data_IF_731636862019
#
_entry.id   IF_731636862019
#
_cell.length_a   1.000
_cell.length_b   1.000
_cell.length_c   1.000
_cell.angle_alpha   90.00
_cell.angle_beta   90.00
_cell.angle_gamma   90.00
#
_symmetry.space_group_name_H-M   'P 1'
#
loop_
_entity.id
_entity.type
_entity.pdbx_description
1 polymer ?
#
# COMPACT_ATOMS: atom_id res chain seq x y z
N UNK A 1 -10.58 -3.84 -22.83
CA UNK A 1 -9.69 -3.00 -22.59
C UNK A 1 -8.93 -2.96 -24.21
N UNK A 2 -9.02 -3.34 -25.16
CA UNK A 2 -8.27 -3.98 -26.52
C UNK A 2 -8.66 -1.86 -26.85
N UNK A 3 -9.98 -1.28 -26.93
CA UNK A 3 -10.00 -0.18 -27.76
C UNK A 3 -8.70 0.87 -26.56
N UNK A 4 -8.52 0.75 -25.44
CA UNK A 4 -7.26 1.54 -24.80
C UNK A 4 -6.72 1.27 -25.33
N UNK A 5 -5.92 -0.04 -25.29
CA UNK A 5 -4.30 -0.77 -26.08
C UNK A 5 -4.25 0.02 -27.41
N UNK A 6 -5.36 0.08 -28.35
CA UNK A 6 -4.95 0.45 -29.27
C UNK A 6 -4.80 2.37 -29.61
N UNK A 7 -5.63 3.00 -28.02
CA UNK A 7 -5.34 4.63 -28.53
C UNK A 7 -4.04 5.01 -27.31
N UNK A 8 -3.44 4.17 -26.61
CA UNK A 8 -2.37 4.19 -25.77
C UNK A 8 -1.19 3.05 -25.96
N UNK A 9 -0.52 3.12 -26.78
CA UNK A 9 0.92 2.28 -26.86
C UNK A 9 1.43 1.65 -25.71
N UNK A 10 1.52 2.12 -24.55
CA UNK A 10 1.79 2.11 -23.33
C UNK A 10 1.04 1.42 -22.54
N UNK A 11 -0.01 1.35 -22.73
CA UNK A 11 -1.25 0.64 -21.87
C UNK A 11 -1.04 -0.84 -21.78
N UNK A 12 -0.69 -1.04 -20.13
CA UNK A 12 -0.34 -2.95 -19.89
C UNK A 12 -1.87 -3.22 -19.19
N UNK A 13 -2.14 -4.48 -19.69
CA UNK A 13 -2.77 -5.19 -19.23
C UNK A 13 -2.48 -7.25 -19.36
N UNK A 14 -3.07 -7.00 -17.70
CA UNK A 14 -2.37 -8.51 -17.43
C UNK A 14 -3.04 -9.58 -16.95
N UNK A 15 -3.81 -10.45 -17.33
CA UNK A 15 -4.87 -11.34 -16.46
C UNK A 15 -4.30 -12.56 -16.19
N UNK A 16 -4.88 -13.77 -15.44
CA UNK A 16 -4.96 -14.79 -15.13
C UNK A 16 -6.63 -15.45 -15.02
N UNK A 17 -6.68 -16.42 -15.15
CA UNK A 17 -7.79 -17.42 -16.00
C UNK A 17 -7.68 -18.61 -14.61
N UNK A 18 -9.05 -19.02 -14.47
CA UNK A 18 -8.49 -20.21 -13.72
C UNK A 18 -9.20 -21.13 -15.06
N UNK A 19 -9.47 -22.57 -14.34
CA UNK A 19 -9.30 -23.58 -15.60
C UNK A 19 -10.96 -23.74 -16.24
N UNK A 20 -12.01 -23.19 -15.65
CA UNK A 20 -12.90 -22.75 -15.98
C UNK A 20 -13.60 -21.13 -17.07
N UNK A 21 -12.03 -20.91 -17.12
CA UNK A 21 -11.78 -19.17 -18.06
C UNK A 21 -12.51 -18.26 -17.63
N UNK A 22 -12.31 -18.26 -15.69
CA UNK A 22 -13.15 -17.06 -15.15
C UNK A 22 -11.94 -16.19 -14.40
N UNK A 23 -11.69 -14.79 -15.22
CA UNK A 23 -10.92 -14.07 -14.29
C UNK A 23 -10.28 -14.53 -12.66
N UNK A 24 -9.63 -14.35 -12.36
CA UNK A 24 -8.50 -14.70 -11.76
C UNK A 24 -8.05 -13.35 -10.97
N UNK A 25 -7.23 -13.23 -11.89
CA UNK A 25 -5.97 -11.92 -11.44
C UNK A 25 -6.00 -10.99 -13.00
N UNK A 26 -5.99 -9.55 -12.20
CA UNK A 26 -6.12 -8.85 -13.51
C UNK A 26 -5.21 -7.51 -12.71
N UNK A 27 -4.04 -7.50 -13.50
CA UNK A 27 -3.59 -5.81 -13.44
C UNK A 27 -3.68 -5.39 -14.69
N UNK A 28 -3.77 -3.43 -14.57
CA UNK A 28 -3.91 -2.99 -15.63
C UNK A 28 -3.15 -1.31 -15.40
N UNK A 29 -2.33 -0.53 -16.30
CA UNK A 29 -2.07 1.08 -15.77
C UNK A 29 -2.08 1.52 -17.04
N UNK A 30 -1.68 2.96 -17.35
CA UNK A 30 -1.98 3.53 -18.64
C UNK A 30 -0.52 4.05 -18.70
N UNK A 31 -0.46 5.18 -19.74
CA UNK A 31 1.08 5.56 -20.06
C UNK A 31 1.52 6.70 -19.11
N UNK A 32 -0.02 7.29 -18.51
CA UNK A 32 0.08 8.14 -17.71
C UNK A 32 0.89 7.35 -16.03
N UNK A 33 -0.17 7.11 -16.08
CA UNK A 33 0.53 6.00 -14.58
C UNK A 33 1.80 5.38 -14.53
N UNK A 34 2.22 4.80 -15.65
CA UNK A 34 3.58 4.92 -15.81
C UNK A 34 4.59 6.48 -15.81
N UNK A 35 4.18 7.02 -16.68
CA UNK A 35 4.86 8.14 -16.47
C UNK A 35 5.22 9.22 -15.29
N UNK A 36 3.76 8.79 -14.42
CA UNK A 36 3.73 9.32 -13.12
C UNK A 36 4.60 8.36 -12.17
N UNK A 37 4.97 7.32 -12.38
CA UNK A 37 5.90 6.35 -11.46
C UNK A 37 7.08 6.60 -11.76
N UNK A 38 7.49 6.87 -13.55
CA UNK A 38 8.97 7.39 -13.59
C UNK A 38 9.22 8.66 -12.75
N UNK A 39 8.22 9.92 -12.78
CA UNK A 39 8.55 10.95 -11.76
C UNK A 39 8.53 10.62 -10.37
N UNK A 40 7.52 9.92 -9.69
CA UNK A 40 7.30 10.02 -8.42
C UNK A 40 7.12 8.79 -8.09
N UNK A 41 7.81 7.33 -8.57
CA UNK A 41 7.83 6.25 -7.49
C UNK A 41 8.88 5.67 -6.78
N UNK A 42 9.09 6.81 -5.89
CA UNK A 42 10.11 6.71 -4.83
C UNK A 42 9.40 6.05 -3.73
N UNK A 43 8.12 6.23 -3.37
CA UNK A 43 7.40 5.53 -2.60
C UNK A 43 6.41 5.40 -2.64
N UNK A 44 5.81 3.98 -2.81
CA UNK A 44 4.61 2.89 -3.02
C UNK A 44 3.45 3.40 -1.99
N UNK A 45 2.19 3.56 -1.52
CA UNK A 45 1.45 3.37 -1.15
C UNK A 45 0.45 2.32 -1.82
N UNK A 46 0.42 0.96 -1.76
CA UNK A 46 -0.03 -0.51 -1.74
C UNK A 46 -0.93 -1.13 -0.57
N UNK A 47 -1.93 -0.74 -1.24
CA UNK A 47 -3.51 -1.31 0.06
C UNK A 47 -4.29 -1.65 -0.59
N UNK A 48 -4.89 -3.01 -0.07
CA UNK A 48 -6.52 -3.09 -0.78
C UNK A 48 -7.27 -2.53 0.01
N UNK A 49 -8.09 -1.87 -1.21
CA UNK A 49 -9.32 -1.44 -0.69
C UNK A 49 -10.65 -2.66 -0.64
N UNK A 50 -11.31 -3.12 0.76
CA UNK A 50 -11.64 -3.67 1.28
C UNK A 50 -12.96 -3.98 0.46
N UNK A 51 -13.02 -5.32 -0.06
CA UNK A 51 -14.42 -5.35 -0.72
C UNK A 51 -15.46 -4.77 -0.87
N UNK A 52 -14.86 -3.93 -1.43
CA UNK A 52 -16.48 -2.75 -2.11
C UNK A 52 -16.93 -2.83 -3.09
N UNK A 53 -16.73 -4.23 -4.12
CA UNK A 53 -17.21 -4.58 -5.33
C UNK A 53 -18.39 -5.88 -5.06
N UNK A 54 -18.70 -5.82 -6.43
CA UNK A 54 -20.30 -6.47 -6.02
C UNK A 54 -19.75 -8.07 -5.76
N UNK A 55 -18.93 -8.55 -5.80
CA UNK A 55 -17.68 -9.98 -6.02
C UNK A 55 -17.35 -9.94 -4.51
N UNK A 56 -17.28 -9.20 -3.58
CA UNK A 56 -16.63 -9.45 -2.54
C UNK A 56 -14.94 -9.40 -2.72
N UNK A 57 -14.55 -8.86 -3.85
CA UNK A 57 -13.22 -9.38 -4.13
C UNK A 57 -12.11 -8.05 -3.64
N UNK A 58 -10.64 -8.40 -3.29
CA UNK A 58 -9.46 -7.32 -3.37
C UNK A 58 -9.68 -6.42 -4.54
N UNK A 59 -9.66 -4.75 -4.46
CA UNK A 59 -9.00 -3.95 -6.03
C UNK A 59 -8.07 -3.40 -4.75
N UNK A 60 -6.79 -3.34 -5.46
CA UNK A 60 -5.85 -2.75 -5.22
C UNK A 60 -4.92 -1.62 -6.22
N UNK A 61 -4.78 -0.73 -5.28
CA UNK A 61 -4.41 0.66 -6.36
C UNK A 61 -2.83 0.79 -5.76
N UNK A 62 -1.78 0.83 -6.70
CA UNK A 62 -0.55 1.86 -6.81
C UNK A 62 -0.80 2.92 -6.60
N UNK A 63 -0.23 3.55 -5.84
CA UNK A 63 0.03 4.95 -5.28
C UNK A 63 0.95 5.49 -4.52
N UNK A 64 0.96 7.05 -5.19
CA UNK A 64 1.84 7.69 -4.79
C UNK A 64 1.48 8.83 -4.72
N UNK A 65 2.51 10.08 -4.35
CA UNK A 65 1.78 11.48 -4.29
C UNK A 65 2.97 12.05 -5.28
N UNK A 66 2.69 13.32 -5.87
CA UNK A 66 3.25 14.15 -6.86
C UNK A 66 4.26 15.60 -5.94
N UNK A 67 4.67 16.16 -6.33
CA UNK A 67 5.18 16.88 -6.15
C UNK A 67 4.11 18.63 -5.23
N UNK A 68 3.18 18.37 -5.67
CA UNK A 68 1.90 19.06 -5.48
C UNK A 68 0.99 18.67 -4.12
N UNK A 69 1.40 17.46 -3.63
CA UNK A 69 1.02 16.55 -2.28
C UNK A 69 -0.78 16.25 -2.85
N UNK A 70 -0.90 15.91 -4.32
CA UNK A 70 -1.82 15.13 -4.60
C UNK A 70 -1.46 13.67 -4.73
N UNK A 71 -2.58 12.94 -4.71
CA UNK A 71 -2.46 11.54 -5.10
C UNK A 71 -2.46 10.88 -6.14
N UNK A 72 -1.51 10.58 -6.44
CA UNK A 72 -1.38 10.04 -7.94
C UNK A 72 -0.79 8.18 -8.54
N UNK A 73 -2.08 7.23 -9.13
CA UNK A 73 -2.14 6.32 -9.44
C UNK A 73 -1.19 5.67 -10.51
N UNK A 74 -0.70 4.61 -10.14
CA UNK A 74 0.47 4.18 -11.00
C UNK A 74 0.47 2.72 -11.81
N UNK A 75 -1.12 1.93 -10.75
CA UNK A 75 -1.51 0.96 -12.10
C UNK A 75 -2.54 0.88 -10.69
N UNK A 76 -3.66 -0.47 -11.08
CA UNK A 76 -4.42 -0.95 -10.51
C UNK A 76 -4.26 -2.43 -10.95
N UNK A 77 -4.83 -3.31 -9.48
CA UNK A 77 -5.04 -4.92 -9.75
C UNK A 77 -6.00 -5.15 -9.19
N UNK A 78 -6.85 -6.22 -9.36
CA UNK A 78 -7.96 -7.32 -8.91
C UNK A 78 -7.51 -8.41 -9.04
N UNK A 79 -7.86 -9.24 -7.49
CA UNK A 79 -7.87 -10.40 -7.74
C UNK A 79 -8.27 -11.14 -6.76
N UNK A 80 -8.58 -12.61 -7.27
CA UNK A 80 -9.96 -13.40 -5.97
C UNK A 80 -9.32 -13.75 -4.53
N UNK A 81 -7.94 -13.77 -4.50
CA UNK A 81 -7.89 -13.69 -2.66
C UNK A 81 -6.23 -13.07 -1.92
N UNK A 82 -5.99 -12.82 -1.44
CA UNK A 82 -4.97 -12.10 -0.53
C UNK A 82 -4.26 -13.45 0.18
N UNK A 83 -3.41 -13.98 -0.96
CA UNK A 83 -2.49 -14.60 -0.77
C UNK A 83 -1.21 -14.37 -1.14
N UNK A 84 -0.27 -14.74 -0.09
CA UNK A 84 1.25 -14.38 -0.97
C UNK A 84 1.75 -14.51 -2.19
N UNK A 85 0.96 -15.71 -2.70
CA UNK A 85 1.05 -15.76 -4.24
C UNK A 85 0.90 -15.09 -4.94
N UNK A 86 -0.68 -14.37 -5.23
CA UNK A 86 -1.37 -13.46 -5.39
C UNK A 86 -0.59 -11.98 -5.69
N UNK A 87 0.00 -11.65 -4.59
CA UNK A 87 0.47 -10.55 -3.75
C UNK A 87 1.69 -10.38 -4.77
N UNK A 88 2.86 -11.39 -5.01
CA UNK A 88 4.37 -11.84 -5.40
C UNK A 88 3.65 -11.54 -7.32
N UNK A 89 2.52 -12.39 -7.82
CA UNK A 89 2.39 -12.18 -8.71
C UNK A 89 1.85 -10.66 -9.17
N UNK A 90 1.14 -9.76 -8.47
CA UNK A 90 0.82 -8.96 -8.41
C UNK A 90 1.97 -8.07 -8.19
N UNK A 91 2.63 -7.94 -7.49
CA UNK A 91 3.89 -7.19 -7.44
C UNK A 91 4.93 -7.23 -8.35
N UNK A 92 5.70 -8.67 -8.95
CA UNK A 92 6.30 -8.70 -10.08
C UNK A 92 5.66 -8.08 -11.31
N UNK A 93 4.34 -8.07 -11.52
CA UNK A 93 3.73 -7.72 -12.79
C UNK A 93 4.00 -6.09 -12.83
N UNK A 94 3.23 -5.39 -11.90
CA UNK A 94 3.56 -4.20 -11.44
C UNK A 94 5.29 -3.91 -11.66
N UNK A 95 5.75 -3.99 -10.98
CA UNK A 95 7.95 -4.12 -11.23
C UNK A 95 7.90 -4.06 -13.11
N UNK A 96 7.39 -5.06 -13.62
CA UNK A 96 7.57 -5.45 -14.80
C UNK A 96 7.16 -4.45 -15.85
N UNK A 97 5.79 -3.75 -15.54
CA UNK A 97 5.12 -3.30 -16.24
C UNK A 97 5.60 -1.94 -16.26
N UNK A 98 6.39 -1.11 -15.17
CA UNK A 98 7.00 -0.22 -15.04
C UNK A 98 8.77 -0.02 -15.10
N UNK A 99 9.07 -1.16 -16.10
CA UNK A 99 10.68 -1.33 -16.85
C UNK A 99 11.14 -1.46 -15.39
N UNK A 100 10.91 -1.93 -14.90
CA UNK A 100 11.51 -2.41 -13.13
C UNK A 100 12.53 -1.36 -13.08
N UNK A 101 11.69 -0.34 -12.39
CA UNK A 101 12.17 0.81 -11.93
C UNK A 101 12.16 0.54 -10.66
N UNK A 102 12.97 0.55 -9.59
CA UNK A 102 12.64 -0.06 -8.17
C UNK A 102 12.23 1.22 -7.37
N UNK A 103 11.65 0.86 -6.32
CA UNK A 103 10.83 1.92 -5.48
C UNK A 103 12.04 1.99 -4.44
N UNK A 104 11.59 2.84 -3.14
CA UNK A 104 12.87 3.23 -2.06
C UNK A 104 12.44 2.47 -1.00
N UNK A 105 10.88 3.24 -0.85
CA UNK A 105 9.81 2.50 -0.37
C UNK A 105 8.71 2.11 -0.05
N UNK A 106 8.04 1.08 0.84
CA UNK A 106 6.40 1.08 0.23
C UNK A 106 5.63 0.66 1.56
N UNK A 107 4.44 1.33 1.31
CA UNK A 107 3.50 1.38 2.48
C UNK A 107 2.66 0.88 2.45
N UNK A 108 2.17 -0.15 3.91
CA UNK A 108 1.13 -0.76 3.90
C UNK A 108 0.28 -1.07 4.60
N UNK A 109 -1.02 -1.43 4.78
CA UNK A 109 -1.41 -1.88 6.50
C UNK A 109 -0.76 -2.79 6.90
N UNK A 110 0.03 -3.92 6.62
CA UNK A 110 0.85 -4.51 7.48
C UNK A 110 0.22 -6.31 7.20
N UNK A 111 -0.49 -6.47 6.25
CA UNK A 111 -1.04 -7.82 6.31
C UNK A 111 0.61 -8.59 5.86
N UNK A 112 0.05 -9.56 6.15
CA UNK A 112 1.69 -10.93 6.36
C UNK A 112 1.73 -11.14 5.52
N UNK A 113 0.58 -11.90 4.37
CA UNK A 113 0.87 -12.52 3.44
C UNK A 113 1.51 -11.32 2.06
N UNK A 114 1.14 -10.41 1.95
CA UNK A 114 1.29 -8.95 1.39
C UNK A 114 2.65 -9.14 1.60
N UNK A 115 3.31 -8.99 3.02
CA UNK A 115 4.84 -8.51 3.47
C UNK A 115 5.66 -9.63 2.71
N UNK A 116 5.07 -10.84 2.58
CA UNK A 116 5.58 -12.00 2.23
C UNK A 116 6.46 -12.11 0.72
N UNK A 117 5.03 -11.76 -0.16
CA UNK A 117 5.28 -11.16 -0.98
C UNK A 117 6.32 -9.92 -1.49
N UNK A 118 6.28 -8.73 -0.34
CA UNK A 118 7.01 -7.35 -0.58
C UNK A 118 8.63 -7.86 -0.73
N UNK A 119 8.69 -8.58 0.86
CA UNK A 119 9.97 -9.18 1.00
C UNK A 119 10.68 -9.92 0.06
N UNK A 120 9.99 -10.25 -0.68
CA UNK A 120 10.18 -11.39 -2.05
C UNK A 120 10.52 -10.20 -3.32
N UNK A 121 9.49 -9.54 -3.48
CA UNK A 121 10.04 -9.28 -4.71
C UNK A 121 10.89 -7.79 -4.59
N UNK A 122 10.34 -6.90 -3.49
CA UNK A 122 11.23 -5.83 -3.36
C UNK A 122 12.38 -5.73 -2.05
N UNK A 123 13.42 -6.62 -1.72
CA UNK A 123 14.13 -6.84 -1.09
C UNK A 123 14.85 -6.09 -0.47
N UNK A 124 15.05 -5.15 -1.37
CA UNK A 124 15.71 -3.68 -0.68
C UNK A 124 14.92 -2.58 -0.40
N UNK A 125 13.61 -2.82 -0.19
CA UNK A 125 12.84 -1.65 -0.37
C UNK A 125 12.16 -1.49 1.14
N UNK A 126 12.35 0.07 1.90
CA UNK A 126 11.73 -0.22 3.23
C UNK A 126 10.47 -0.58 3.48
N UNK A 127 10.34 -1.37 3.88
CA UNK A 127 8.82 -1.98 4.31
C UNK A 127 8.44 -0.63 5.46
N UNK A 128 7.18 -0.09 5.39
CA UNK A 128 6.19 0.98 6.32
C UNK A 128 5.06 0.75 6.56
N UNK A 129 4.53 0.62 7.78
CA UNK A 129 3.26 0.98 7.56
C UNK A 129 2.08 2.36 7.81
N UNK A 130 1.23 1.94 7.12
CA UNK A 130 0.31 3.14 6.94
C UNK A 130 -0.26 3.58 8.18
N UNK A 131 0.09 4.81 8.68
CA UNK A 131 -0.09 5.75 9.86
C UNK A 131 -1.28 5.51 9.60
N UNK A 132 -2.61 6.32 9.13
CA UNK A 132 -4.42 5.70 8.89
C UNK A 132 -4.67 4.36 9.52
N UNK A 133 -3.93 3.14 9.04
CA UNK A 133 -4.44 2.49 9.55
C UNK A 133 -3.59 2.08 11.14
N UNK A 134 -2.60 2.28 11.63
CA UNK A 134 -2.08 2.50 12.73
C UNK A 134 -3.58 3.29 13.61
N UNK A 135 -3.68 4.26 13.26
CA UNK A 135 -4.66 5.34 13.83
C UNK A 135 -5.94 4.76 13.82
N UNK A 136 -6.59 4.05 12.69
CA UNK A 136 -7.66 3.52 12.95
C UNK A 136 -7.85 2.38 14.01
N UNK A 137 -6.52 1.49 13.72
CA UNK A 137 -6.33 0.56 15.15
C UNK A 137 -6.48 1.09 16.55
N UNK A 138 -5.61 2.15 17.03
CA UNK A 138 -5.79 2.94 18.09
C UNK A 138 -6.71 3.25 18.18
N UNK A 139 -7.53 4.27 17.80
CA UNK A 139 -8.91 4.41 17.68
C UNK A 139 -9.51 3.66 18.09
N UNK A 140 -10.00 2.50 17.64
CA UNK A 140 -10.77 1.12 17.44
C UNK A 140 -10.59 0.42 18.92
N UNK A 141 -9.37 0.18 19.78
CA UNK A 141 -8.92 -0.86 20.52
C UNK A 141 -8.94 -0.17 21.85
N UNK A 142 -8.18 1.62 21.83
CA UNK A 142 -8.09 2.06 23.24
C UNK A 142 -8.91 2.86 23.50
N UNK A 143 -10.14 3.09 22.86
CA UNK A 143 -11.47 3.98 23.39
C UNK A 143 -10.95 4.83 24.37
N UNK A 144 -9.94 5.82 24.16
CA UNK A 144 -9.26 6.65 25.17
C UNK A 144 -9.05 7.85 24.92
N UNK A 145 -10.07 9.25 24.07
CA UNK A 145 -9.63 10.28 23.20
C UNK A 145 -8.41 10.55 23.78
N UNK A 146 -7.74 10.90 24.62
CA UNK A 146 -6.81 11.71 25.11
C UNK A 146 -5.55 10.59 25.03
N UNK A 147 -5.73 9.50 24.99
CA UNK A 147 -4.68 8.38 24.53
C UNK A 147 -4.26 9.12 22.79
N UNK A 148 -5.58 8.56 22.50
CA UNK A 148 -5.74 8.78 20.63
C UNK A 148 -4.73 10.05 20.54
N UNK A 149 -4.91 11.05 21.41
CA UNK A 149 -4.33 12.43 20.58
C UNK A 149 -3.11 12.46 21.30
N UNK A 150 -2.09 11.74 22.35
CA UNK A 150 -1.05 11.70 22.24
C UNK A 150 -0.59 10.87 21.60
N UNK A 151 -0.98 9.75 21.12
CA UNK A 151 -0.73 8.96 20.13
C UNK A 151 -0.19 9.70 18.65
N UNK A 152 -1.33 10.31 18.41
CA UNK A 152 -1.27 11.03 17.09
C UNK A 152 -0.17 12.08 17.26
N UNK A 153 0.13 12.58 18.16
CA UNK A 153 1.21 13.85 18.43
C UNK A 153 2.42 12.78 18.30
N UNK A 154 2.86 11.64 18.56
CA UNK A 154 3.68 10.65 18.44
C UNK A 154 3.96 10.59 16.76
N UNK A 155 2.96 10.28 16.30
CA UNK A 155 3.10 9.80 14.50
C UNK A 155 3.11 11.05 13.64
N UNK A 156 1.98 12.06 14.24
CA UNK A 156 2.09 13.03 12.90
C UNK A 156 2.82 14.13 13.98
N UNK A 157 3.45 14.54 14.93
CA UNK A 157 3.67 15.84 15.31
C UNK A 157 5.30 16.53 14.62
N UNK A 158 6.12 15.33 14.04
CA UNK A 158 6.96 15.58 13.48
C UNK A 158 8.48 16.10 14.25
N UNK A 159 8.23 14.54 15.29
CA UNK A 159 9.26 14.36 16.78
C UNK A 159 10.61 14.08 16.02
N UNK A 160 11.75 14.51 16.37
CA UNK A 160 12.98 14.11 16.07
C UNK A 160 12.97 12.65 16.80
N UNK A 161 13.47 11.69 16.32
CA UNK A 161 13.75 10.64 17.32
C UNK A 161 14.04 10.71 18.81
N UNK A 162 14.82 10.90 19.52
CA UNK A 162 14.57 11.58 20.77
C UNK A 162 13.44 12.06 21.47
N UNK A 163 13.01 13.03 20.86
CA UNK A 163 11.55 13.91 21.38
C UNK A 163 10.79 12.52 21.16
N UNK A 164 10.41 11.78 19.87
CA UNK A 164 9.33 10.32 20.27
C UNK A 164 9.65 9.47 21.11
N UNK A 165 11.26 9.17 21.68
CA UNK A 165 11.58 8.44 23.09
C UNK A 165 10.59 8.92 23.56
N UNK A 166 10.68 10.27 23.83
CA UNK A 166 10.26 10.93 25.44
C UNK A 166 9.07 11.18 25.59
N UNK A 167 8.56 11.30 24.43
CA UNK A 167 7.00 11.71 24.38
C UNK A 167 6.26 9.98 24.79
N UNK A 168 6.78 9.21 23.82
CA UNK A 168 6.62 8.16 23.87
C UNK A 168 6.16 7.63 25.41
N UNK A 169 7.59 7.68 25.68
CA UNK A 169 7.79 7.18 27.65
C UNK A 169 7.03 7.78 28.01
N UNK A 170 6.32 8.93 27.64
CA UNK A 170 5.85 9.99 29.27
C UNK A 170 4.36 9.50 28.51
N UNK A 171 3.69 9.41 27.75
CA UNK A 171 2.18 8.59 27.57
C UNK A 171 2.20 7.34 28.35
N UNK A 172 3.22 6.35 27.49
CA UNK A 172 3.02 4.99 28.29
C UNK A 172 3.10 5.10 30.12
N UNK A 173 3.91 6.12 30.85
CA UNK A 173 4.03 6.21 31.78
C UNK A 173 2.78 7.13 32.49
N UNK A 174 2.37 7.97 32.01
CA UNK A 174 0.83 8.16 32.29
C UNK A 174 -0.62 7.95 31.94
N UNK A 175 -0.36 6.79 31.23
CA UNK A 175 -2.05 6.36 31.29
C UNK A 175 -1.27 4.44 31.51
N UNK A 176 0.04 4.57 32.46
CA UNK A 176 -0.13 2.70 32.78
C UNK A 176 -0.38 1.86 31.59
N UNK A 177 0.26 2.28 30.72
CA UNK A 177 0.53 1.38 29.24
C UNK A 177 1.49 0.19 28.94
N UNK A 178 2.23 0.22 30.00
CA UNK A 178 3.14 -0.47 30.43
C UNK A 178 2.68 -2.23 29.88
N UNK A 179 3.06 -2.84 29.17
CA UNK A 179 3.06 -4.76 28.41
C UNK A 179 2.82 -5.24 29.95
N UNK A 180 2.49 -6.31 29.97
CA UNK A 180 2.53 -7.25 31.18
C UNK A 180 3.81 -8.14 30.64
#
# INVERSE_FOLDING_TARGET
>A
MNAKAIADSEFVCMFIVDEENRLTNLFWRDSQSLHNYCCFGDVLIFDSTYKTNVYDKPLVVFVGVNNHNATTVFGCAFFVDETADTYRWVLRTFLTSVKDKKLISIITNGDEAMRAGIDEVFPDAHHRLCSWHIMRNVNSNVNNPEIVREFSYCVHGGLTPVAFEQHWQHMIDTYDLKGD
#
